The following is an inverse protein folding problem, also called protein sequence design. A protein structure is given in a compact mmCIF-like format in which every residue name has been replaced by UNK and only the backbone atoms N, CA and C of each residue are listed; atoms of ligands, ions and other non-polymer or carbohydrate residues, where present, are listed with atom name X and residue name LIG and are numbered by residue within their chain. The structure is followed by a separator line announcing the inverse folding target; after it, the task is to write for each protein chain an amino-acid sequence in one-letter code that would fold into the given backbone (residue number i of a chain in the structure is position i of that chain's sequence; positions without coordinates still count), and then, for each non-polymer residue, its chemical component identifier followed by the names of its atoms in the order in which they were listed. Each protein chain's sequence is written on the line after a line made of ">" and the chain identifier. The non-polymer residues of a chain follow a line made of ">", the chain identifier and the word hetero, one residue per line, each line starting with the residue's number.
data_IF_080143065613
#
_entry.id   IF_080143065613
#
_cell.length_a   1.000
_cell.length_b   1.000
_cell.length_c   1.000
_cell.angle_alpha   90.00
_cell.angle_beta   90.00
_cell.angle_gamma   90.00
#
_symmetry.space_group_name_H-M   'P 1'
#
loop_
_entity.id
_entity.type
_entity.pdbx_description
1 polymer ?
#
# COMPACT_ATOMS: atom_id res chain seq x y z
N UNK A 1 -0.67 16.27 -13.56
CA UNK A 1 0.95 15.22 -14.13
C UNK A 1 0.23 14.45 -14.45
N UNK A 2 0.67 13.73 -15.75
CA UNK A 2 0.48 13.04 -16.73
C UNK A 2 1.38 11.79 -16.38
N UNK A 3 0.59 11.08 -16.46
CA UNK A 3 1.59 9.34 -16.97
C UNK A 3 3.01 9.17 -17.92
N UNK A 4 4.08 9.43 -17.92
CA UNK A 4 4.87 8.70 -18.87
C UNK A 4 4.71 7.34 -19.40
N UNK A 5 4.49 6.67 -20.37
CA UNK A 5 4.71 5.76 -21.48
C UNK A 5 5.76 5.66 -22.29
N UNK A 6 6.74 6.64 -22.21
CA UNK A 6 7.80 6.65 -23.06
C UNK A 6 9.49 5.42 -22.20
N UNK A 7 8.83 4.95 -20.62
CA UNK A 7 9.52 3.60 -20.25
C UNK A 7 7.99 2.75 -20.22
N UNK A 8 8.50 1.55 -19.81
CA UNK A 8 7.34 0.58 -20.20
C UNK A 8 7.47 -0.01 -17.71
N UNK A 9 7.23 0.96 -17.57
CA UNK A 9 7.52 1.36 -15.86
C UNK A 9 5.66 -0.01 -15.24
N UNK A 10 4.85 -0.22 -16.15
CA UNK A 10 3.62 -1.08 -15.32
C UNK A 10 4.60 -2.05 -15.80
N UNK A 11 4.63 -2.65 -16.79
CA UNK A 11 5.72 -4.25 -17.27
C UNK A 11 6.53 -4.29 -15.73
N UNK A 12 7.45 -3.22 -15.91
CA UNK A 12 8.63 -3.40 -14.40
C UNK A 12 8.40 -3.50 -13.14
N UNK A 13 7.20 -2.71 -12.58
CA UNK A 13 6.54 -2.50 -11.26
C UNK A 13 5.73 -4.08 -10.99
N UNK A 14 4.82 -4.38 -11.91
CA UNK A 14 4.28 -6.01 -12.32
C UNK A 14 5.15 -7.30 -12.00
N UNK A 15 6.22 -6.83 -12.60
CA UNK A 15 7.25 -7.92 -12.80
C UNK A 15 7.76 -7.71 -11.28
N UNK A 16 8.14 -6.95 -10.43
CA UNK A 16 8.52 -6.81 -9.49
C UNK A 16 7.88 -7.00 -7.81
N UNK A 17 6.36 -6.92 -8.72
CA UNK A 17 5.23 -7.43 -7.46
C UNK A 17 5.52 -9.16 -7.74
N UNK A 18 5.23 -9.39 -9.05
CA UNK A 18 5.12 -10.63 -8.97
C UNK A 18 6.41 -11.80 -8.13
N UNK A 19 7.49 -10.87 -8.64
CA UNK A 19 8.97 -11.70 -8.00
C UNK A 19 9.19 -11.54 -6.61
N UNK A 20 8.70 -10.59 -6.11
CA UNK A 20 8.95 -10.12 -4.69
C UNK A 20 7.72 -11.36 -3.78
N UNK A 21 6.77 -11.17 -4.25
CA UNK A 21 4.94 -11.75 -3.50
C UNK A 21 4.31 -13.05 -4.32
N UNK A 22 5.13 -13.77 -5.18
CA UNK A 22 4.63 -14.71 -5.96
C UNK A 22 4.49 -15.88 -4.99
N UNK A 23 5.38 -16.07 -3.68
CA UNK A 23 5.23 -17.06 -2.52
C UNK A 23 4.55 -16.66 -1.34
N UNK A 24 3.45 -15.59 -1.37
CA UNK A 24 2.88 -15.24 -0.69
C UNK A 24 1.68 -15.94 -0.36
N UNK A 25 0.81 -16.48 0.87
CA UNK A 25 -0.15 -17.39 0.43
C UNK A 25 -1.36 -17.13 0.16
N UNK A 26 -1.54 -15.48 0.06
CA UNK A 26 -2.59 -15.40 -0.59
C UNK A 26 -2.58 -14.28 -1.86
N UNK A 27 -0.80 -14.44 -2.53
CA UNK A 27 -0.84 -13.70 -3.51
C UNK A 27 -1.89 -13.90 -4.67
N UNK A 28 -1.86 -15.10 -5.32
CA UNK A 28 -2.66 -15.54 -6.10
C UNK A 28 -4.46 -14.95 -6.32
N UNK A 29 -5.03 -15.09 -4.96
CA UNK A 29 -6.33 -14.37 -4.94
C UNK A 29 -6.24 -12.75 -5.23
N UNK A 30 -5.04 -12.05 -4.54
CA UNK A 30 -4.80 -10.66 -4.29
C UNK A 30 -4.89 -10.03 -6.05
N UNK A 31 -3.63 -11.02 -6.39
CA UNK A 31 -3.22 -10.19 -8.24
C UNK A 31 -3.80 -9.78 -8.90
N UNK A 32 -5.17 -10.57 -9.04
CA UNK A 32 -6.17 -10.16 -10.11
C UNK A 32 -6.32 -8.89 -9.83
N UNK A 33 -6.53 -8.56 -8.76
CA UNK A 33 -7.04 -6.88 -8.40
C UNK A 33 -6.00 -6.10 -8.74
N UNK A 34 -4.61 -6.81 -8.71
CA UNK A 34 -3.49 -4.69 -8.81
C UNK A 34 -3.02 -5.26 -10.15
N UNK A 35 -3.22 -6.67 -10.74
CA UNK A 35 -2.88 -6.60 -12.39
C UNK A 35 -3.46 -5.64 -12.97
N UNK A 36 -4.79 -5.10 -13.12
CA UNK A 36 -5.21 -4.46 -14.00
C UNK A 36 -4.23 -2.87 -14.06
N UNK A 37 -3.80 -2.34 -13.22
CA UNK A 37 -3.77 -1.26 -12.75
C UNK A 37 -2.11 -1.08 -13.16
N UNK A 38 -1.13 -2.21 -13.52
CA UNK A 38 -0.01 -2.49 -14.38
C UNK A 38 -0.72 -3.04 -15.68
N UNK A 39 -1.55 -3.11 -16.27
CA UNK A 39 -1.99 -3.63 -17.66
C UNK A 39 -2.31 -2.31 -18.41
N UNK A 40 -3.61 -1.60 -17.77
CA UNK A 40 -4.26 -0.18 -18.24
C UNK A 40 -3.71 0.86 -18.53
N UNK A 41 -3.57 1.35 -19.22
CA UNK A 41 -2.81 3.20 -19.25
C UNK A 41 -3.69 3.98 -19.06
N UNK A 42 -2.96 4.65 -18.31
CA UNK A 42 -4.10 5.51 -17.42
C UNK A 42 -3.52 7.44 -17.69
N UNK A 43 -4.66 8.30 -17.96
CA UNK A 43 -4.19 9.73 -18.61
C UNK A 43 -3.40 10.79 -17.56
N UNK A 44 -3.85 10.09 -16.01
CA UNK A 44 -3.58 11.16 -15.22
C UNK A 44 -2.98 10.37 -13.87
N UNK A 45 -2.01 10.97 -13.08
CA UNK A 45 -1.60 9.96 -11.85
C UNK A 45 -2.45 9.99 -10.73
N UNK A 46 -3.12 11.41 -10.97
CA UNK A 46 -4.47 11.20 -9.68
C UNK A 46 -5.29 10.11 -10.01
N UNK A 47 -5.86 10.09 -11.18
CA UNK A 47 -7.02 8.67 -11.51
C UNK A 47 -6.25 7.51 -10.98
N UNK A 48 -4.73 7.09 -11.36
CA UNK A 48 -4.64 6.14 -11.26
C UNK A 48 -4.01 5.75 -9.43
N UNK A 49 -4.10 6.67 -9.00
CA UNK A 49 -3.75 6.71 -7.67
C UNK A 49 -5.01 6.90 -6.57
N UNK A 50 -6.14 7.60 -7.36
CA UNK A 50 -6.85 7.23 -6.72
C UNK A 50 -7.71 5.96 -6.80
N UNK A 51 -7.54 5.05 -8.22
CA UNK A 51 -8.55 4.26 -7.92
C UNK A 51 -7.57 2.79 -7.39
N UNK A 52 -6.35 2.95 -7.22
CA UNK A 52 -5.48 1.99 -6.65
C UNK A 52 -5.60 2.00 -4.58
N UNK A 53 -6.12 3.47 -4.58
CA UNK A 53 -6.77 4.51 -3.06
C UNK A 53 -8.17 3.03 -2.31
N UNK A 54 -8.90 3.48 -3.83
CA UNK A 54 -10.17 2.87 -3.23
C UNK A 54 -10.28 1.13 -3.45
N UNK A 55 -9.69 0.40 -4.30
CA UNK A 55 -9.14 -0.88 -4.55
C UNK A 55 -8.94 -1.37 -2.72
N UNK A 56 -7.77 -0.51 -2.38
CA UNK A 56 -7.03 -1.08 -1.16
C UNK A 56 -7.97 -0.67 -0.01
N UNK A 57 -8.58 0.27 0.43
CA UNK A 57 -9.59 1.08 0.87
C UNK A 57 -10.98 -0.54 1.40
N UNK A 58 -10.89 -0.96 -0.37
CA UNK A 58 -11.78 -1.71 -0.59
C UNK A 58 -11.71 -3.18 0.16
N UNK A 59 -10.32 -3.88 0.01
CA UNK A 59 -9.64 -4.83 0.43
C UNK A 59 -9.73 -4.66 1.62
N UNK A 60 -9.61 -4.01 2.26
CA UNK A 60 -8.69 -3.78 3.87
C UNK A 60 -9.99 -2.82 4.85
N UNK A 61 -10.88 -2.91 4.00
CA UNK A 61 -12.02 -2.51 5.09
C UNK A 61 -12.21 -1.23 5.56
N UNK A 62 -11.12 -0.17 5.11
CA UNK A 62 -11.15 0.89 5.83
C UNK A 62 -11.88 1.99 4.71
N UNK A 63 -12.58 2.95 5.32
CA UNK A 63 -13.27 3.73 4.68
C UNK A 63 -12.55 4.54 3.93
N UNK A 64 -13.33 5.06 2.82
CA UNK A 64 -12.55 5.53 1.43
C UNK A 64 -12.56 7.70 2.56
N UNK A 65 -11.41 8.16 2.57
CA UNK A 65 -11.35 9.20 2.83
C UNK A 65 -11.67 10.55 2.04
N UNK A 66 -13.17 11.65 2.22
CA UNK A 66 -12.99 12.09 1.48
C UNK A 66 -11.74 13.33 0.99
N UNK A 67 -11.95 13.51 -0.72
CA UNK A 67 -11.02 14.59 -1.04
C UNK A 67 -10.90 15.86 -0.66
N UNK A 68 -10.24 16.77 0.57
CA UNK A 68 -9.88 17.97 0.40
C UNK A 68 -10.33 18.64 -0.61
N UNK A 69 -11.33 19.69 -0.05
CA UNK A 69 -11.28 20.81 -0.63
C UNK A 69 -10.22 22.00 -0.75
N UNK A 70 -9.59 21.96 -0.09
CA UNK A 70 -8.22 22.71 0.41
C UNK A 70 -7.26 22.25 0.86
N UNK A 71 -6.14 22.72 0.82
CA UNK A 71 -4.91 22.59 1.87
C UNK A 71 -5.35 23.39 3.14
N UNK A 72 -5.26 22.27 3.86
CA UNK A 72 -4.90 22.77 5.29
C UNK A 72 -3.78 22.60 6.43
N UNK A 73 -3.02 23.84 6.72
CA UNK A 73 -1.77 23.66 7.79
C UNK A 73 -2.03 22.75 8.98
N UNK A 74 -1.05 22.14 9.38
CA UNK A 74 -1.15 21.78 10.69
C UNK A 74 -1.11 22.54 12.03
N UNK A 75 -2.24 22.77 12.55
CA UNK A 75 -2.26 23.16 13.62
C UNK A 75 -0.67 22.65 14.51
N UNK A 76 -0.02 23.53 15.95
CA UNK A 76 0.83 22.97 16.71
C UNK A 76 -0.24 21.93 17.40
N UNK A 77 0.46 21.05 17.33
CA UNK A 77 -0.22 19.83 18.63
C UNK A 77 -1.31 18.96 17.26
N UNK A 78 -1.32 19.60 16.24
CA UNK A 78 -2.12 18.33 15.35
C UNK A 78 -1.38 16.86 15.31
N UNK A 79 -2.18 15.63 14.81
CA UNK A 79 -1.10 14.74 14.34
C UNK A 79 -1.02 15.04 12.46
N UNK A 80 -0.30 15.25 12.79
CA UNK A 80 -0.01 15.41 11.06
C UNK A 80 0.22 14.41 10.70
N UNK A 81 -0.18 12.93 9.79
CA UNK A 81 0.23 12.48 8.79
C UNK A 81 0.85 12.21 7.71
N UNK A 82 0.83 13.45 6.93
CA UNK A 82 1.31 13.57 5.36
C UNK A 82 2.47 13.66 5.80
N UNK A 83 3.91 14.08 6.50
CA UNK A 83 5.34 13.92 6.24
C UNK A 83 6.03 12.76 6.62
N UNK A 84 6.51 11.86 5.87
CA UNK A 84 7.00 10.93 5.59
C UNK A 84 8.24 11.03 6.95
N UNK A 85 8.00 10.89 7.95
CA UNK A 85 8.74 11.74 9.19
C UNK A 85 10.45 10.55 9.02
N UNK A 86 11.39 10.79 8.31
CA UNK A 86 12.32 10.31 8.34
C UNK A 86 13.44 10.38 9.50
N UNK A 87 13.39 10.84 10.59
CA UNK A 87 13.96 11.25 11.73
C UNK A 87 13.60 11.29 13.10
N UNK A 88 12.16 10.93 12.70
CA UNK A 88 11.16 10.35 14.41
C UNK A 88 10.80 8.87 14.15
N UNK A 89 11.26 8.59 15.59
CA UNK A 89 10.66 7.55 16.15
C UNK A 89 9.43 6.72 15.53
N UNK A 90 8.91 5.59 15.66
CA UNK A 90 7.75 4.93 14.75
C UNK A 90 6.68 5.90 15.53
N UNK A 91 6.15 7.15 15.15
CA UNK A 91 4.07 7.12 15.32
C UNK A 91 3.74 5.79 15.09
N UNK A 92 4.23 5.27 13.86
CA UNK A 92 3.31 4.12 13.65
C UNK A 92 4.13 2.78 14.02
N UNK A 93 3.71 2.14 15.20
CA UNK A 93 3.97 0.91 15.76
C UNK A 93 3.22 -0.26 14.63
N UNK A 94 4.06 -1.17 14.11
CA UNK A 94 3.15 -2.45 12.95
C UNK A 94 3.27 -3.43 13.81
N UNK A 95 2.14 -3.70 13.35
CA UNK A 95 1.49 -5.42 14.46
C UNK A 95 2.46 -6.40 13.68
N UNK A 96 3.28 -7.57 13.94
CA UNK A 96 4.12 -8.73 13.86
C UNK A 96 3.01 -9.43 12.76
N UNK A 97 4.05 -9.90 11.31
CA UNK A 97 2.80 -10.91 11.32
C UNK A 97 3.91 -11.99 10.29
N UNK A 98 3.50 -12.88 9.41
CA UNK A 98 4.49 -13.67 8.96
C UNK A 98 4.50 -12.97 7.37
N UNK A 99 6.27 -12.81 7.27
CA UNK A 99 6.29 -11.92 5.86
C UNK A 99 6.51 -13.42 4.85
N UNK A 100 6.86 -12.79 3.79
CA UNK A 100 7.03 -13.82 2.44
C UNK A 100 8.54 -14.33 2.83
N UNK A 101 8.86 -13.39 3.12
CA UNK A 101 10.85 -13.39 3.63
C UNK A 101 10.93 -13.54 4.80
N UNK A 102 10.24 -14.24 5.52
CA UNK A 102 10.61 -14.50 7.39
C UNK A 102 11.67 -15.63 7.33
N UNK A 103 12.10 -16.98 5.98
CA UNK A 103 12.74 -17.45 6.75
C UNK A 103 13.62 -17.12 6.49
N UNK A 104 14.46 -15.44 5.57
CA UNK A 104 15.38 -14.91 5.59
C UNK A 104 16.07 -13.97 6.37
N UNK A 105 15.07 -13.19 7.03
CA UNK A 105 15.30 -12.04 7.61
C UNK A 105 13.88 -11.54 8.32
N UNK A 106 14.08 -11.14 9.74
CA UNK A 106 14.16 -10.44 10.71
C UNK A 106 12.79 -9.46 10.16
N UNK A 107 11.50 -9.61 10.53
CA UNK A 107 10.02 -9.02 10.22
C UNK A 107 10.50 -7.57 9.92
N UNK A 108 10.27 -6.78 8.51
CA UNK A 108 10.81 -5.48 8.35
C UNK A 108 8.97 -4.51 8.40
N UNK A 109 9.03 -3.78 9.32
CA UNK A 109 7.77 -2.94 9.84
C UNK A 109 7.93 -1.84 8.29
N UNK A 110 6.95 -0.91 7.90
CA UNK A 110 6.39 -0.16 7.23
C UNK A 110 6.43 -0.63 5.89
N UNK A 111 6.38 -1.37 5.31
CA UNK A 111 6.34 -2.41 3.66
C UNK A 111 4.87 -1.68 3.52
N UNK A 112 4.89 -1.88 2.13
CA UNK A 112 3.22 -1.71 1.48
C UNK A 112 2.66 -2.59 1.96
N UNK A 113 1.39 -2.31 1.99
CA UNK A 113 -0.33 -2.83 2.37
C UNK A 113 -0.41 -4.03 1.34
N UNK A 114 0.27 -4.29 0.38
CA UNK A 114 0.21 -5.65 -0.41
C UNK A 114 0.81 -6.58 0.24
N UNK A 115 1.89 -6.10 0.76
CA UNK A 115 2.79 -7.01 1.49
C UNK A 115 1.79 -7.37 2.45
N UNK A 116 1.23 -6.84 3.24
CA UNK A 116 0.34 -7.53 4.28
C UNK A 116 -0.76 -8.06 4.00
N UNK A 117 -1.87 -7.68 2.25
CA UNK A 117 -2.44 -8.79 2.14
C UNK A 117 -2.01 -9.98 1.35
N UNK A 118 -1.04 -9.66 1.08
CA UNK A 118 -0.84 -10.90 0.07
C UNK A 118 0.12 -12.23 1.57
N UNK A 119 0.43 -11.52 2.54
CA UNK A 119 0.92 -12.40 3.46
C UNK A 119 -0.66 -12.86 4.94
N UNK A 120 -1.37 -12.01 4.68
CA UNK A 120 -2.43 -12.53 5.53
C UNK A 120 -3.92 -12.15 5.33
N UNK A 121 -4.43 -11.90 3.88
CA UNK A 121 -5.06 -11.72 3.13
C UNK A 121 -6.24 -11.61 3.76
N UNK A 122 -7.66 -11.90 4.37
CA UNK A 122 -8.46 -11.47 5.04
C UNK A 122 -8.62 -11.17 6.30
N UNK A 123 -7.09 -11.43 7.29
CA UNK A 123 -6.82 -10.99 8.48
C UNK A 123 -5.99 -9.90 8.19
N UNK A 124 -5.80 -9.36 7.42
CA UNK A 124 -5.15 -8.37 7.10
C UNK A 124 -6.05 -6.98 7.81
N UNK A 125 -6.96 -6.56 7.54
CA UNK A 125 -8.10 -5.63 8.54
C UNK A 125 -8.05 -5.95 9.60
N UNK A 126 -7.64 -7.31 10.29
CA UNK A 126 -7.35 -6.98 11.80
C UNK A 126 -5.99 -6.90 12.15
N UNK A 127 -5.26 -7.13 11.33
CA UNK A 127 -3.56 -6.49 11.72
C UNK A 127 -3.67 -5.48 11.81
N UNK A 128 -4.06 -4.99 10.77
CA UNK A 128 -4.09 -3.08 11.20
C UNK A 128 -4.89 -2.53 12.11
N UNK A 129 -5.75 -3.25 12.57
CA UNK A 129 -6.49 -2.53 13.85
C UNK A 129 -5.60 -2.75 15.23
N UNK A 130 -4.44 -3.75 14.73
CA UNK A 130 -3.57 -3.77 16.16
C UNK A 130 -2.61 -2.89 16.09
N UNK A 131 -2.12 -2.42 14.95
CA UNK A 131 -1.12 -1.20 14.96
C UNK A 131 -1.60 0.09 15.43
N UNK A 132 -0.63 0.10 15.89
CA UNK A 132 -0.80 2.00 16.74
C UNK A 132 0.29 3.18 16.34
N UNK A 133 -0.01 4.16 16.36
CA UNK A 133 -0.08 5.61 16.15
C UNK A 133 0.60 6.23 17.28
#
# INVERSE_FOLDING_TARGET
>A
MRIDYSKRWQHQHWGALVASYKGSPYFDFYAEYFEPFYRREYGFLADYNRGLLELLCSLTHVPMPDFSESYVDAAAGDLDLRPKRKKEGPAFIAETYVQVFSDRMPFQPNLSVADLLFAEGPAAASVLARCRL
#
